data_IF_023525819034
#
_entry.id   IF_023525819034
#
_cell.length_a   1.000
_cell.length_b   1.000
_cell.length_c   1.000
_cell.angle_alpha   90.00
_cell.angle_beta   90.00
_cell.angle_gamma   90.00
#
_symmetry.space_group_name_H-M   'P 1'
#
loop_
_entity.id
_entity.type
_entity.pdbx_description
1 polymer ?
#
# COMPACT_ATOMS: atom_id res chain seq x y z
N UNK A 1 -33.57 -10.88 -12.00
CA UNK A 1 -32.61 -10.10 -11.57
C UNK A 1 -31.16 -11.10 -12.02
N UNK A 2 -30.14 -10.92 -13.43
CA UNK A 2 -29.09 -11.91 -13.08
C UNK A 2 -28.19 -11.51 -12.33
N UNK A 3 -27.48 -12.69 -11.56
CA UNK A 3 -26.62 -12.68 -10.53
C UNK A 3 -25.28 -11.28 -10.88
N UNK A 4 -25.21 -11.35 -12.20
CA UNK A 4 -24.28 -10.03 -11.91
C UNK A 4 -24.67 -8.88 -11.82
N UNK A 5 -25.81 -8.20 -11.94
CA UNK A 5 -26.76 -7.17 -11.47
C UNK A 5 -26.91 -7.61 -9.99
N UNK A 6 -26.82 -8.37 -9.23
CA UNK A 6 -27.42 -8.55 -8.03
C UNK A 6 -25.34 -8.51 -7.17
N UNK A 7 -24.26 -9.01 -8.13
CA UNK A 7 -23.17 -8.49 -7.48
C UNK A 7 -22.81 -7.19 -7.56
N UNK A 8 -23.14 -6.39 -9.04
CA UNK A 8 -23.05 -4.86 -8.84
C UNK A 8 -23.59 -4.45 -7.76
N UNK A 9 -25.13 -4.38 -7.37
CA UNK A 9 -25.67 -3.70 -6.06
C UNK A 9 -25.06 -4.24 -4.60
N UNK A 10 -24.49 -5.52 -4.55
CA UNK A 10 -23.85 -5.86 -3.36
C UNK A 10 -22.75 -5.38 -3.14
N UNK A 11 -21.56 -5.65 -4.03
CA UNK A 11 -21.04 -4.59 -3.75
C UNK A 11 -20.86 -2.96 -4.08
N UNK A 12 -21.75 -1.78 -4.91
CA UNK A 12 -22.12 -0.60 -4.52
C UNK A 12 -22.52 -0.54 -2.74
N UNK A 13 -23.18 -1.16 -2.86
CA UNK A 13 -24.39 -1.23 -1.18
C UNK A 13 -23.18 -0.94 -0.07
N UNK A 14 -22.04 -1.75 -0.36
CA UNK A 14 -20.63 -1.39 0.51
C UNK A 14 -19.46 -1.28 0.13
N UNK A 15 -19.57 0.76 0.52
CA UNK A 15 -18.31 1.05 -0.17
C UNK A 15 -17.01 0.80 0.39
N UNK A 16 -17.40 0.36 2.00
CA UNK A 16 -16.64 0.13 3.01
C UNK A 16 -17.00 -0.92 3.50
N UNK A 17 -16.05 -1.18 3.96
CA UNK A 17 -15.69 -3.34 4.96
C UNK A 17 -15.22 -2.79 5.79
N UNK A 18 -14.95 -2.29 7.02
CA UNK A 18 -14.37 -1.83 8.24
C UNK A 18 -14.74 -3.57 9.22
N UNK A 19 -15.12 -4.22 9.04
CA UNK A 19 -15.41 -5.50 10.13
C UNK A 19 -15.65 -6.18 9.27
N UNK A 20 -15.19 -8.15 10.11
CA UNK A 20 -15.29 -8.99 9.48
C UNK A 20 -16.24 -9.55 9.03
N UNK A 21 -17.50 -9.48 9.97
CA UNK A 21 -18.72 -9.47 9.97
C UNK A 21 -19.79 -8.33 8.35
N UNK A 22 -19.12 -7.16 8.34
CA UNK A 22 -19.87 -6.49 7.06
C UNK A 22 -18.89 -7.61 5.91
N UNK A 23 -17.78 -7.83 6.34
CA UNK A 23 -17.42 -8.63 4.76
C UNK A 23 -17.67 -10.13 4.54
N UNK A 24 -18.29 -10.65 5.37
CA UNK A 24 -18.79 -11.88 5.12
C UNK A 24 -20.65 -11.78 5.04
N UNK A 25 -21.06 -10.49 5.28
CA UNK A 25 -21.90 -10.46 4.46
C UNK A 25 -22.49 -9.53 3.26
N UNK A 26 -21.28 -9.04 2.80
CA UNK A 26 -21.23 -9.08 1.23
C UNK A 26 -20.39 -10.07 0.48
N UNK A 27 -19.99 -10.93 0.93
CA UNK A 27 -19.31 -12.30 0.63
C UNK A 27 -20.93 -13.05 0.20
N UNK A 28 -21.67 -13.35 0.69
CA UNK A 28 -22.88 -14.43 1.32
C UNK A 28 -23.47 -13.50 0.08
N UNK A 29 -23.93 -12.59 -0.13
CA UNK A 29 -24.48 -11.99 -1.57
C UNK A 29 -23.92 -11.90 -2.87
N UNK A 30 -22.48 -12.75 -2.80
CA UNK A 30 -21.45 -12.54 -4.60
C UNK A 30 -21.99 -14.02 -5.01
N UNK A 31 -21.75 -14.65 -6.19
CA UNK A 31 -21.91 -15.99 -6.54
C UNK A 31 -20.62 -16.12 -5.46
N UNK A 32 -20.81 -17.78 -5.37
CA UNK A 32 -19.98 -18.46 -4.54
C UNK A 32 -18.60 -18.80 -5.15
N UNK A 33 -18.41 -19.19 -6.89
CA UNK A 33 -17.26 -19.19 -7.53
C UNK A 33 -17.12 -17.92 -7.99
N UNK A 34 -17.37 -17.19 -8.02
CA UNK A 34 -16.76 -15.41 -7.75
C UNK A 34 -15.17 -15.54 -7.93
N UNK A 35 -14.31 -14.98 -8.67
CA UNK A 35 -12.67 -15.23 -8.25
C UNK A 35 -12.19 -13.67 -7.14
N UNK A 36 -12.09 -14.64 -6.14
CA UNK A 36 -11.63 -13.19 -5.05
C UNK A 36 -9.97 -13.10 -5.32
N UNK A 37 -9.39 -11.94 -5.43
CA UNK A 37 -8.31 -11.46 -4.97
C UNK A 37 -8.26 -10.45 -4.09
N UNK A 38 -7.39 -10.62 -3.25
CA UNK A 38 -7.03 -9.31 -2.28
C UNK A 38 -5.75 -8.07 -2.96
N UNK A 39 -5.70 -7.00 -2.90
CA UNK A 39 -4.74 -6.46 -3.27
C UNK A 39 -3.86 -6.13 -1.92
N UNK A 40 -2.63 -6.70 -1.96
CA UNK A 40 -1.61 -6.94 -0.83
C UNK A 40 -0.92 -5.64 -0.75
N UNK A 41 -1.16 -4.69 -1.84
CA UNK A 41 -0.97 -3.25 -1.69
C UNK A 41 -1.79 -2.50 -0.53
N UNK A 42 -1.13 -1.91 0.80
CA UNK A 42 -2.19 -1.22 1.33
C UNK A 42 -2.32 0.03 1.20
N UNK A 43 -3.53 1.06 0.34
CA UNK A 43 -3.36 2.02 0.19
C UNK A 43 -4.11 3.60 1.14
N UNK A 44 -2.69 4.40 1.05
CA UNK A 44 -3.10 5.50 2.24
C UNK A 44 -2.95 6.71 1.27
N UNK A 45 -4.21 7.49 1.83
CA UNK A 45 -3.68 9.27 2.17
C UNK A 45 -2.34 9.83 3.02
N UNK A 46 -1.39 10.22 2.16
CA UNK A 46 -0.47 10.96 2.99
C UNK A 46 -0.38 11.87 3.69
N UNK A 47 0.03 11.48 5.15
CA UNK A 47 -0.30 12.16 6.27
C UNK A 47 0.28 11.47 7.80
N UNK A 48 -0.21 11.61 8.79
CA UNK A 48 0.37 11.49 10.16
C UNK A 48 -0.16 10.00 10.63
N UNK A 49 0.33 9.29 11.73
CA UNK A 49 0.09 7.76 12.15
C UNK A 49 -1.24 7.53 12.13
N UNK A 50 -2.27 8.21 13.36
CA UNK A 50 -3.53 7.95 13.64
C UNK A 50 -4.43 7.55 12.34
N UNK A 51 -3.84 6.30 11.79
CA UNK A 51 -5.27 5.66 10.56
C UNK A 51 -6.13 4.19 11.25
N UNK A 52 -7.15 4.64 10.65
CA UNK A 52 -8.58 4.12 10.39
C UNK A 52 -8.27 3.04 9.12
N UNK A 53 -7.92 1.48 9.52
CA UNK A 53 -7.84 0.46 8.19
C UNK A 53 -9.60 0.45 7.75
N UNK A 54 -9.93 0.10 6.92
CA UNK A 54 -10.98 -0.04 5.66
C UNK A 54 -10.82 -1.09 4.34
N UNK A 55 -11.13 -1.75 4.72
CA UNK A 55 -11.32 -3.10 2.84
C UNK A 55 -12.40 -2.39 1.84
N UNK A 56 -12.09 -2.16 1.37
CA UNK A 56 -12.61 -1.34 -0.53
C UNK A 56 -12.84 -2.63 -1.11
N UNK A 57 -14.19 -3.35 -1.36
CA UNK A 57 -14.61 -4.20 -2.52
C UNK A 57 -14.46 -3.27 -3.93
N UNK A 58 -14.28 -3.81 -4.74
CA UNK A 58 -13.84 -3.53 -5.80
C UNK A 58 -14.36 -4.80 -7.11
N UNK A 59 -14.97 -4.71 -8.37
CA UNK A 59 -15.19 -5.24 -9.40
C UNK A 59 -14.21 -5.18 -10.35
N UNK A 60 -13.64 -6.52 -10.32
CA UNK A 60 -13.14 -6.25 -11.90
C UNK A 60 -12.79 -7.46 -12.75
N UNK A 61 -12.15 -7.44 -13.80
CA UNK A 61 -12.28 -8.25 -14.98
C UNK A 61 -10.97 -9.54 -14.64
N UNK A 62 -11.58 -10.92 -14.67
CA UNK A 62 -10.24 -11.50 -14.18
C UNK A 62 -10.51 -12.81 -15.41
N UNK A 63 -9.59 -12.95 -15.93
CA UNK A 63 -9.70 -14.12 -17.07
C UNK A 63 -8.99 -15.22 -16.44
N UNK A 64 -9.95 -16.46 -16.80
CA UNK A 64 -10.14 -17.42 -16.65
C UNK A 64 -9.27 -18.36 -17.93
N UNK A 65 -8.48 -19.14 -17.53
CA UNK A 65 -8.09 -20.25 -18.41
C UNK A 65 -7.03 -19.62 -18.94
N UNK A 66 -6.27 -18.58 -18.69
CA UNK A 66 -5.29 -17.87 -19.11
C UNK A 66 -4.20 -18.96 -20.00
N UNK A 67 -3.80 -18.58 -21.45
CA UNK A 67 -3.36 -19.13 -22.70
C UNK A 67 -3.66 -20.74 -22.85
N UNK A 68 -5.44 -21.16 -23.32
CA UNK A 68 -6.18 -21.85 -22.65
C UNK A 68 -7.32 -21.67 -24.22
N UNK A 69 -7.84 -22.57 -24.74
CA UNK A 69 -8.69 -22.14 -26.02
C UNK A 69 -9.87 -21.94 -25.00
N UNK A 70 -9.77 -22.20 -23.80
CA UNK A 70 -11.11 -21.83 -23.08
C UNK A 70 -10.92 -20.58 -21.95
N UNK A 71 -9.79 -19.24 -22.48
CA UNK A 71 -9.70 -18.18 -21.75
C UNK A 71 -11.43 -17.01 -22.32
N UNK A 72 -11.29 -17.02 -20.78
CA UNK A 72 -12.56 -15.96 -20.95
C UNK A 72 -12.95 -14.87 -19.75
N UNK A 73 -13.22 -13.47 -20.07
CA UNK A 73 -13.18 -12.75 -18.92
C UNK A 73 -14.72 -13.40 -17.96
N UNK A 74 -14.01 -13.14 -16.82
CA UNK A 74 -15.46 -13.26 -15.84
C UNK A 74 -15.37 -11.94 -14.63
N UNK A 75 -16.15 -11.66 -14.24
CA UNK A 75 -16.16 -10.79 -13.45
C UNK A 75 -15.62 -11.82 -12.13
N UNK A 76 -14.56 -11.12 -11.10
CA UNK A 76 -13.96 -11.13 -9.81
C UNK A 76 -14.10 -9.89 -8.83
N UNK A 77 -14.10 -10.32 -7.57
CA UNK A 77 -14.13 -9.86 -6.29
C UNK A 77 -12.25 -9.13 -6.05
N UNK A 78 -11.93 -8.15 -6.24
CA UNK A 78 -10.79 -7.04 -5.97
C UNK A 78 -11.26 -6.68 -3.96
N UNK A 79 -10.03 -7.02 -3.17
CA UNK A 79 -10.73 -6.38 -1.96
C UNK A 79 -9.30 -5.60 -1.50
N UNK A 80 -9.28 -4.48 -1.38
CA UNK A 80 -8.20 -3.26 -1.65
C UNK A 80 -8.50 -3.14 0.00
N UNK A 81 -7.28 -2.97 0.90
CA UNK A 81 -6.89 -2.67 2.17
C UNK A 81 -6.48 -0.79 2.06
N UNK A 82 -7.40 -0.05 2.70
CA UNK A 82 -7.31 1.29 2.33
C UNK A 82 -6.89 1.73 3.56
N UNK A 83 -6.10 2.68 3.81
CA UNK A 83 -5.89 3.35 5.46
C UNK A 83 -6.32 5.22 5.39
N UNK A 84 -7.31 5.38 5.95
CA UNK A 84 -8.23 6.42 6.25
C UNK A 84 -7.69 7.20 7.58
N UNK A 85 -6.97 8.73 7.65
CA UNK A 85 -6.78 9.27 8.85
C UNK A 85 -7.93 9.35 9.73
N UNK A 86 -7.58 9.48 10.64
CA UNK A 86 -8.49 9.57 12.21
C UNK A 86 -8.61 10.84 12.18
N UNK A 87 -10.05 11.07 12.34
CA UNK A 87 -11.41 12.28 12.51
C UNK A 87 -12.44 12.36 11.02
N UNK A 88 -11.39 11.69 10.27
CA UNK A 88 -11.84 11.80 8.82
C UNK A 88 -13.76 11.61 8.93
N UNK A 89 -14.84 12.28 7.88
CA UNK A 89 -15.87 12.00 8.30
C UNK A 89 -16.24 10.98 7.25
N UNK A 90 -17.46 10.46 7.43
CA UNK A 90 -18.26 9.35 6.63
C UNK A 90 -18.29 9.68 5.27
N UNK A 91 -18.24 11.10 4.81
CA UNK A 91 -18.24 11.09 3.20
C UNK A 91 -16.92 10.69 2.98
N UNK A 92 -15.54 11.71 3.56
CA UNK A 92 -14.06 11.59 3.22
C UNK A 92 -13.93 10.00 3.26
N UNK A 93 -14.18 9.58 4.42
CA UNK A 93 -13.85 7.82 4.55
C UNK A 93 -14.17 7.28 3.09
N UNK A 94 -15.78 7.40 2.66
CA UNK A 94 -16.00 7.05 1.29
C UNK A 94 -15.35 7.46 0.23
N UNK A 95 -15.08 8.57 0.31
CA UNK A 95 -14.80 9.34 -1.31
C UNK A 95 -12.82 8.95 -1.26
N UNK A 96 -12.39 7.99 0.06
CA UNK A 96 -11.12 8.17 -0.10
C UNK A 96 -11.03 6.12 -0.67
N UNK A 97 -11.53 5.51 -0.16
CA UNK A 97 -11.97 3.99 -0.20
C UNK A 97 -12.53 3.79 -1.72
N UNK A 98 -13.15 5.07 -2.16
CA UNK A 98 -13.12 4.82 -3.73
C UNK A 98 -12.67 4.73 -4.53
N UNK A 99 -11.08 5.48 -4.01
CA UNK A 99 -10.00 6.29 -4.92
C UNK A 99 -8.87 4.92 -5.41
N UNK A 100 -8.95 4.45 -6.50
CA UNK A 100 -8.07 3.55 -7.20
C UNK A 100 -6.84 4.46 -7.25
N UNK A 101 -6.66 5.55 -7.44
CA UNK A 101 -5.23 6.29 -7.71
C UNK A 101 -4.14 6.29 -6.69
N UNK A 102 -4.61 6.09 -5.36
CA UNK A 102 -4.10 5.77 -3.90
C UNK A 102 -2.40 5.27 -4.31
N UNK A 103 -1.60 6.07 -3.68
CA UNK A 103 -0.10 5.26 -4.18
C UNK A 103 -0.63 4.29 -2.38
N UNK A 104 0.68 3.05 -2.62
CA UNK A 104 0.88 2.24 -1.86
C UNK A 104 1.05 2.65 -0.10
N UNK A 105 0.66 2.11 0.55
CA UNK A 105 1.07 2.90 2.63
C UNK A 105 2.86 1.95 2.47
N UNK A 106 3.27 2.00 1.15
CA UNK A 106 4.63 1.43 1.59
C UNK A 106 5.80 2.84 1.28
N UNK A 107 7.13 2.81 2.00
CA UNK A 107 7.49 3.92 1.94
C UNK A 107 8.24 4.79 0.47
N UNK A 108 8.32 3.77 -0.42
CA UNK A 108 8.69 3.85 -1.68
C UNK A 108 7.59 4.32 -2.85
N UNK A 109 6.41 3.94 -2.49
CA UNK A 109 5.68 4.88 -3.49
C UNK A 109 4.85 6.07 -2.70
N UNK A 110 5.00 5.98 -1.60
CA UNK A 110 4.63 7.27 -0.75
C UNK A 110 6.01 8.08 -1.46
N UNK A 111 7.34 8.07 -1.30
CA UNK A 111 8.23 8.75 -1.63
C UNK A 111 7.75 9.30 -3.07
N UNK A 112 7.73 8.54 -3.81
CA UNK A 112 7.45 8.58 -5.20
C UNK A 112 6.40 9.49 -5.36
N UNK A 113 5.53 9.32 -4.42
CA UNK A 113 3.82 10.16 -4.99
C UNK A 113 4.30 12.19 -4.53
N UNK A 114 5.25 11.90 -3.27
CA UNK A 114 5.21 13.24 -2.97
C UNK A 114 6.55 13.82 -3.78
N UNK A 115 7.54 13.14 -4.76
CA UNK A 115 8.34 13.93 -5.30
C UNK A 115 7.53 14.60 -6.79
N UNK A 116 6.92 13.42 -7.19
CA UNK A 116 5.64 13.61 -8.42
C UNK A 116 4.90 15.14 -8.37
N UNK A 117 4.42 15.37 -7.15
CA UNK A 117 3.42 17.00 -6.99
C UNK A 117 4.62 17.93 -6.53
N UNK A 118 5.83 17.70 -6.70
CA UNK A 118 6.79 18.65 -6.20
C UNK A 118 7.30 18.78 -4.65
N UNK A 119 6.51 17.64 -3.51
CA UNK A 119 6.43 18.06 -2.03
C UNK A 119 7.79 17.73 -1.72
N UNK A 120 9.03 18.34 -2.21
CA UNK A 120 10.48 17.58 -2.33
C UNK A 120 11.14 17.53 -0.81
N UNK A 121 10.38 18.21 0.45
CA UNK A 121 10.53 17.86 1.98
C UNK A 121 9.94 16.23 2.18
N UNK A 122 8.54 16.63 1.87
CA UNK A 122 7.96 15.01 2.30
C UNK A 122 8.53 13.85 1.46
N UNK A 123 8.73 14.38 0.40
CA UNK A 123 9.84 13.33 -0.21
C UNK A 123 10.74 12.81 0.31
N UNK A 124 11.59 13.65 0.07
CA UNK A 124 12.77 13.30 1.04
C UNK A 124 12.94 12.97 2.29
N UNK A 125 11.79 13.10 3.32
CA UNK A 125 11.67 12.57 4.13
C UNK A 125 11.75 10.74 4.20
N UNK A 126 10.94 10.79 3.12
CA UNK A 126 10.04 9.26 2.83
C UNK A 126 11.39 8.61 2.25
N UNK A 127 12.31 9.50 1.26
CA UNK A 127 13.30 7.97 0.97
C UNK A 127 14.29 8.05 1.79
N UNK A 128 14.44 8.94 3.03
CA UNK A 128 15.62 8.73 3.84
C UNK A 128 15.08 7.62 4.93
N UNK A 129 13.86 7.61 5.17
CA UNK A 129 12.59 6.10 5.93
C UNK A 129 13.40 5.12 5.13
N UNK A 130 13.27 4.89 3.78
CA UNK A 130 13.38 4.02 3.09
C UNK A 130 15.42 3.27 3.31
N UNK A 131 15.72 4.11 3.47
CA UNK A 131 17.10 3.78 3.11
C UNK A 131 17.82 3.48 4.75
N UNK A 132 16.51 3.95 5.75
CA UNK A 132 17.33 3.32 6.84
C UNK A 132 16.39 2.05 7.38
N UNK A 133 15.43 2.06 6.88
CA UNK A 133 14.98 0.38 6.89
C UNK A 133 15.92 -0.42 5.75
N UNK A 134 16.39 -0.28 4.82
CA UNK A 134 17.08 -0.90 3.92
C UNK A 134 18.54 -1.08 4.65
N UNK A 135 18.78 -0.18 5.28
CA UNK A 135 20.27 -0.30 5.94
C UNK A 135 20.08 -1.03 7.09
N UNK A 136 19.03 -1.28 8.30
CA UNK A 136 18.40 -2.16 8.95
C UNK A 136 18.72 -3.58 8.16
N UNK A 137 17.51 -3.53 7.45
CA UNK A 137 17.41 -5.44 7.02
C UNK A 137 18.47 -5.69 6.33
N UNK A 138 19.83 -4.97 5.81
CA UNK A 138 20.82 -5.43 5.16
C UNK A 138 21.85 -5.77 6.28
N UNK A 139 21.57 -4.43 7.24
CA UNK A 139 22.84 -5.32 9.00
C UNK A 139 22.62 -6.18 10.04
N UNK A 140 21.12 -6.67 9.83
CA UNK A 140 20.44 -7.71 10.05
C UNK A 140 20.54 -9.35 9.64
N UNK A 141 20.99 -9.37 8.28
CA UNK A 141 21.27 -10.05 7.58
C UNK A 141 22.84 -9.70 7.43
N UNK A 142 23.86 -8.86 7.77
CA UNK A 142 25.07 -9.23 7.99
C UNK A 142 25.38 -9.78 9.33
N UNK A 143 24.56 -9.92 10.60
CA UNK A 143 24.54 -10.03 11.72
C UNK A 143 24.48 -12.18 11.81
N UNK A 144 23.44 -12.34 10.72
CA UNK A 144 23.26 -13.63 10.82
C UNK A 144 24.51 -14.40 10.10
N UNK A 145 24.81 -13.85 9.06
CA UNK A 145 26.32 -14.51 8.42
C UNK A 145 27.24 -14.32 9.41
N UNK A 146 27.83 -15.47 10.49
CA UNK A 146 28.71 -15.26 11.34
C UNK A 146 29.70 -14.56 11.78
N UNK A 147 30.16 -13.50 12.10
CA UNK A 147 31.26 -12.84 12.32
C UNK A 147 32.35 -12.76 12.17
N UNK A 148 32.65 -14.36 11.25
CA UNK A 148 34.39 -14.24 10.61
C UNK A 148 33.81 -14.55 9.27
N UNK A 149 32.82 -14.64 8.29
CA UNK A 149 32.72 -14.15 7.51
C UNK A 149 32.57 -13.25 6.50
N UNK A 150 34.13 -13.05 5.57
CA UNK A 150 34.12 -12.04 4.85
C UNK A 150 33.18 -11.00 4.28
N UNK A 151 31.99 -11.80 3.66
CA UNK A 151 30.83 -11.21 3.63
C UNK A 151 29.80 -10.50 4.52
N UNK A 152 29.68 -10.79 5.70
CA UNK A 152 29.14 -10.43 6.73
C UNK A 152 29.63 -9.17 7.03
N UNK A 153 31.15 -9.06 7.08
CA UNK A 153 31.77 -8.07 7.25
C UNK A 153 31.38 -6.55 5.74
N UNK A 154 31.62 -7.02 4.87
CA UNK A 154 31.33 -6.16 3.63
C UNK A 154 29.75 -5.79 3.69
N UNK A 155 28.81 -6.73 4.26
CA UNK A 155 27.17 -6.22 4.13
C UNK A 155 27.06 -5.46 5.31
N UNK A 156 27.74 -5.55 6.70
CA UNK A 156 27.77 -4.68 7.42
C UNK A 156 28.31 -2.77 7.05
N UNK A 157 29.50 -2.70 6.37
CA UNK A 157 29.86 -1.76 5.69
C UNK A 157 28.93 -1.12 4.82
N UNK A 158 28.04 -2.12 4.04
CA UNK A 158 26.81 -1.34 3.06
C UNK A 158 25.77 -0.83 3.63
N UNK A 159 25.78 -1.29 4.74
CA UNK A 159 24.56 -1.08 5.64
C UNK A 159 24.87 0.15 6.35
N UNK A 160 26.09 0.33 6.78
CA UNK A 160 26.40 1.44 7.37
C UNK A 160 26.44 3.00 6.51
N UNK A 161 26.91 2.73 4.89
CA UNK A 161 26.75 3.43 4.01
C UNK A 161 25.33 3.85 3.28
N UNK A 162 24.68 2.92 4.00
CA UNK A 162 23.13 3.47 3.30
C UNK A 162 22.69 4.18 4.47
N UNK A 163 22.93 3.70 5.47
CA UNK A 163 22.57 4.71 6.75
C UNK A 163 22.90 6.26 6.83
N UNK A 164 24.22 6.04 6.67
CA UNK A 164 24.68 7.37 6.31
C UNK A 164 23.92 8.25 5.14
N UNK A 165 23.79 7.48 4.11
CA UNK A 165 22.85 8.12 2.90
C UNK A 165 21.50 8.24 3.38
N UNK A 166 20.93 7.56 4.10
CA UNK A 166 19.80 7.84 4.49
C UNK A 166 19.80 9.46 5.42
N UNK A 167 20.70 9.53 6.51
CA UNK A 167 20.73 10.71 7.52
C UNK A 167 21.18 12.00 6.41
N UNK A 168 21.69 12.05 5.37
CA UNK A 168 22.48 12.89 4.78
C UNK A 168 20.92 13.85 3.67
N UNK A 169 20.23 12.71 3.17
CA UNK A 169 18.84 12.72 2.45
C UNK A 169 17.70 13.09 3.61
N UNK A 170 17.45 12.73 5.12
CA UNK A 170 17.13 13.54 5.48
C UNK A 170 16.92 14.88 6.34
N UNK A 171 18.46 14.92 6.64
CA UNK A 171 19.25 16.67 6.16
C UNK A 171 18.50 17.37 5.30
N UNK A 172 18.93 16.75 4.35
CA UNK A 172 18.52 17.76 2.76
C UNK A 172 16.92 18.45 3.27
N UNK A 173 15.71 17.09 3.70
CA UNK A 173 14.79 17.63 3.82
C UNK A 173 14.61 18.29 4.70
N UNK A 174 15.12 18.67 5.86
CA UNK A 174 15.35 19.74 6.85
C UNK A 174 15.74 20.73 6.67
N UNK A 175 17.00 20.88 5.10
CA UNK A 175 17.13 22.34 4.46
C UNK A 175 16.22 22.95 3.80
N UNK A 176 15.02 21.89 3.31
CA UNK A 176 14.15 22.25 2.09
C UNK A 176 13.43 23.21 2.66
N UNK A 177 12.66 23.38 4.04
CA UNK A 177 12.34 23.79 4.62
C UNK A 177 12.31 25.63 5.07
N UNK A 178 13.95 25.55 5.59
CA UNK A 178 14.52 26.66 5.45
C UNK A 178 14.76 27.63 4.69
N UNK A 179 14.42 27.11 3.33
CA UNK A 179 14.85 28.23 1.86
C UNK A 179 13.29 28.55 1.24
N UNK A 180 12.53 28.03 1.86
CA UNK A 180 11.07 28.13 1.95
C UNK A 180 10.09 29.28 2.67
N UNK A 181 11.04 29.86 3.24
CA UNK A 181 9.89 31.01 4.25
C UNK A 181 11.16 32.05 3.41
#
# INVERSE_FOLDING_TARGET
>A
MNNHDAAIAAVAAAPMVDTVGALRTLLAQLPDEMPLSLDDHHRALPGEPDRVHTVHPSLVATVSGLGTEAESTQPGLLLTQVYVPFGADEEEQAAVAARADLPAYGELPRAAHYLERGELRAGLKDVAEVLEEVAHLVGEVAADCTEHDEDGSKLRVEAKRIAHAAERVGRLAAEVEEVAE
#
